data_IF_113491165953
#
_entry.id   IF_113491165953
#
_cell.length_a   1.000
_cell.length_b   1.000
_cell.length_c   1.000
_cell.angle_alpha   90.00
_cell.angle_beta   90.00
_cell.angle_gamma   90.00
#
_symmetry.space_group_name_H-M   'P 1'
#
loop_
_entity.id
_entity.type
_entity.pdbx_description
1 polymer ?
#
# COMPACT_ATOMS: atom_id res chain seq x y z
N UNK A 1 -45.53 -3.95 -14.03
CA UNK A 1 -46.82 -3.34 -14.90
C UNK A 1 -48.44 -3.58 -13.98
N UNK A 2 -47.99 -5.32 -13.47
CA UNK A 2 -49.26 -5.37 -12.72
C UNK A 2 -49.72 -5.10 -11.42
N UNK A 3 -48.86 -5.19 -11.26
CA UNK A 3 -48.51 -4.82 -9.12
C UNK A 3 -48.88 -3.41 -8.83
N UNK A 4 -48.71 -2.42 -9.72
CA UNK A 4 -49.55 -1.17 -9.20
C UNK A 4 -50.35 -0.77 -9.66
N UNK A 5 -51.09 -1.34 -10.53
CA UNK A 5 -52.59 -1.57 -10.86
C UNK A 5 -53.16 -1.84 -9.86
N UNK A 6 -52.86 -3.34 -8.77
CA UNK A 6 -53.26 -3.91 -7.58
C UNK A 6 -53.39 -3.22 -6.71
N UNK A 7 -51.85 -2.25 -5.87
CA UNK A 7 -52.05 -0.90 -4.94
C UNK A 7 -52.19 -0.16 -5.66
N UNK A 8 -53.15 0.34 -6.03
CA UNK A 8 -53.21 2.09 -6.90
C UNK A 8 -52.68 2.91 -6.58
N UNK A 9 -51.45 2.72 -7.09
CA UNK A 9 -50.47 3.40 -6.86
C UNK A 9 -49.59 4.22 -8.35
N UNK A 10 -49.17 5.20 -8.27
CA UNK A 10 -48.92 5.45 -9.68
C UNK A 10 -47.44 5.24 -10.01
N UNK A 11 -47.29 5.32 -11.14
CA UNK A 11 -45.57 4.65 -11.41
C UNK A 11 -44.73 5.45 -12.27
N UNK A 12 -44.02 6.74 -11.75
CA UNK A 12 -42.98 7.91 -12.02
C UNK A 12 -42.18 6.99 -12.83
N UNK A 13 -41.91 6.63 -13.59
CA UNK A 13 -40.25 6.61 -14.44
C UNK A 13 -39.33 8.19 -14.54
N UNK A 14 -38.29 7.84 -13.53
CA UNK A 14 -37.54 9.16 -13.71
C UNK A 14 -36.45 8.64 -14.81
N UNK A 15 -36.33 9.18 -15.75
CA UNK A 15 -35.28 9.07 -16.69
C UNK A 15 -33.90 8.68 -15.95
N UNK A 16 -32.98 7.71 -16.53
CA UNK A 16 -31.70 7.60 -15.85
C UNK A 16 -31.10 9.01 -16.40
N UNK A 17 -30.36 9.44 -15.35
CA UNK A 17 -28.88 10.72 -15.69
C UNK A 17 -28.09 10.21 -16.50
N UNK A 18 -27.81 10.14 -17.79
CA UNK A 18 -26.82 9.61 -17.99
C UNK A 18 -25.10 9.87 -17.72
N UNK A 19 -24.29 9.40 -17.65
CA UNK A 19 -22.86 8.88 -17.20
C UNK A 19 -23.17 8.46 -15.70
N UNK A 20 -24.06 8.15 -15.11
CA UNK A 20 -24.20 7.76 -13.43
C UNK A 20 -25.00 6.72 -13.69
N UNK A 21 -24.42 5.79 -13.52
CA UNK A 21 -25.01 4.15 -13.54
C UNK A 21 -24.82 3.73 -11.78
N UNK A 22 -25.39 2.69 -11.39
CA UNK A 22 -25.02 1.95 -9.75
C UNK A 22 -23.78 1.64 -10.04
N UNK A 23 -23.41 0.89 -11.13
CA UNK A 23 -21.94 -0.27 -11.25
C UNK A 23 -21.37 1.61 -11.34
N UNK A 24 -21.03 2.39 -11.84
CA UNK A 24 -20.20 3.80 -11.65
C UNK A 24 -20.11 4.23 -10.02
N UNK A 25 -21.25 4.30 -9.52
CA UNK A 25 -21.44 4.57 -7.99
C UNK A 25 -20.53 3.54 -7.20
N UNK A 26 -20.85 2.37 -6.81
CA UNK A 26 -20.61 1.06 -6.56
C UNK A 26 -18.83 1.44 -6.47
N UNK A 27 -18.55 1.35 -7.91
CA UNK A 27 -16.84 1.54 -8.31
C UNK A 27 -16.62 2.58 -8.00
N UNK A 28 -16.95 3.91 -7.62
CA UNK A 28 -16.47 5.08 -6.57
C UNK A 28 -16.45 4.98 -5.17
N UNK A 29 -17.31 4.59 -4.77
CA UNK A 29 -17.18 3.90 -3.32
C UNK A 29 -16.73 2.71 -2.74
N UNK A 30 -16.15 1.93 -3.67
CA UNK A 30 -15.11 0.92 -3.49
C UNK A 30 -13.93 1.09 -3.46
N UNK A 31 -13.83 2.25 -4.29
CA UNK A 31 -12.45 3.42 -4.06
C UNK A 31 -12.55 4.01 -2.78
N UNK A 32 -13.45 4.25 -1.95
CA UNK A 32 -13.79 5.28 -1.15
C UNK A 32 -13.46 4.88 0.30
N UNK A 33 -13.79 3.65 -0.08
CA UNK A 33 -14.12 2.63 1.49
C UNK A 33 -13.27 1.20 1.71
N UNK A 34 -12.11 1.23 1.28
CA UNK A 34 -10.86 0.11 1.60
C UNK A 34 -10.61 0.42 2.83
N UNK A 35 -11.42 -0.05 3.58
CA UNK A 35 -11.07 -0.14 4.94
C UNK A 35 -9.67 -0.23 5.31
N UNK A 36 -8.16 -0.34 6.18
CA UNK A 36 -7.18 -0.30 6.19
C UNK A 36 -6.69 -1.85 6.41
N UNK A 37 -8.23 -2.80 6.82
CA UNK A 37 -7.74 -4.27 7.18
C UNK A 37 -8.62 -5.02 5.80
N UNK A 38 -9.14 -4.21 4.87
CA UNK A 38 -9.60 -5.01 3.69
C UNK A 38 -8.12 -4.88 2.70
N UNK A 39 -7.78 -3.72 2.91
CA UNK A 39 -6.31 -3.33 2.07
C UNK A 39 -4.81 -4.02 2.86
N UNK A 40 -4.76 -4.59 3.28
CA UNK A 40 -3.61 -5.18 4.31
C UNK A 40 -3.37 -6.37 4.00
N UNK A 41 -4.57 -7.35 3.74
CA UNK A 41 -4.87 -8.55 3.15
C UNK A 41 -5.08 -8.52 1.37
N UNK A 42 -4.90 -7.73 0.58
CA UNK A 42 -5.43 -7.28 -0.63
C UNK A 42 -3.83 -7.76 -1.40
N UNK A 43 -2.45 -8.03 -1.18
CA UNK A 43 -1.69 -7.74 -1.34
C UNK A 43 -1.71 -9.88 -1.32
N UNK A 44 -1.58 -10.26 -0.40
CA UNK A 44 -1.45 -11.65 -0.29
C UNK A 44 -2.54 -12.02 -0.88
N UNK A 45 -3.52 -11.45 -1.55
CA UNK A 45 -5.03 -12.10 -1.93
C UNK A 45 -4.76 -12.50 -3.50
N UNK A 46 -4.09 -11.25 -4.23
CA UNK A 46 -3.57 -10.91 -5.24
C UNK A 46 -2.88 -11.97 -5.70
N UNK A 47 -1.54 -12.02 -4.81
CA UNK A 47 -0.92 -12.88 -5.34
C UNK A 47 -0.75 -14.44 -5.34
N UNK A 48 -1.67 -14.64 -4.94
CA UNK A 48 -2.31 -16.17 -4.56
C UNK A 48 -3.24 -16.00 -5.55
N UNK A 49 -3.74 -15.48 -6.45
CA UNK A 49 -4.59 -15.21 -7.64
C UNK A 49 -3.43 -15.19 -8.94
N UNK A 50 -2.44 -14.52 -9.01
CA UNK A 50 -1.63 -14.15 -10.47
C UNK A 50 -1.03 -15.02 -10.28
N UNK A 51 -0.12 -15.53 -8.95
CA UNK A 51 1.25 -16.04 -8.78
C UNK A 51 2.48 -14.92 -8.81
N UNK A 52 2.36 -14.20 -9.63
CA UNK A 52 3.29 -12.62 -9.19
C UNK A 52 2.74 -11.53 -9.53
N UNK A 53 3.39 -10.37 -8.89
CA UNK A 53 2.84 -9.35 -8.93
C UNK A 53 3.53 -8.09 -9.83
N UNK A 54 3.15 -7.07 -10.41
CA UNK A 54 3.75 -6.26 -10.97
C UNK A 54 3.58 -5.08 -9.99
N UNK A 55 4.79 -4.33 -9.23
CA UNK A 55 4.74 -3.48 -8.13
C UNK A 55 5.37 -2.17 -8.79
N UNK A 56 4.53 -1.36 -8.60
CA UNK A 56 5.53 0.22 -9.13
C UNK A 56 5.82 1.13 -7.89
N UNK A 57 7.07 1.58 -8.00
CA UNK A 57 7.39 2.54 -6.87
C UNK A 57 6.36 3.49 -6.91
N UNK A 58 6.00 4.24 -5.43
CA UNK A 58 4.98 5.48 -5.83
C UNK A 58 5.52 6.33 -4.33
N UNK A 59 5.65 7.69 -4.76
CA UNK A 59 5.87 8.69 -3.54
C UNK A 59 5.41 9.63 -3.76
N UNK A 60 3.91 9.96 -4.09
CA UNK A 60 2.97 10.73 -3.50
C UNK A 60 1.59 10.51 -4.11
N UNK A 61 0.39 10.98 -3.71
CA UNK A 61 -0.82 11.19 -4.30
C UNK A 61 -0.31 11.39 -5.56
N UNK A 62 0.11 11.87 -6.49
CA UNK A 62 -0.09 12.25 -7.91
C UNK A 62 1.12 11.21 -8.59
N UNK A 63 1.72 10.53 -8.58
CA UNK A 63 2.73 9.13 -8.80
C UNK A 63 1.50 8.19 -8.53
N UNK A 64 1.34 8.07 -7.44
CA UNK A 64 -0.07 7.02 -7.52
C UNK A 64 -1.50 6.79 -8.22
N UNK A 65 -1.35 8.17 -8.68
CA UNK A 65 -2.67 8.41 -9.23
C UNK A 65 -2.62 7.82 -10.55
N UNK A 66 -1.77 8.25 -11.13
CA UNK A 66 -0.83 7.69 -12.42
C UNK A 66 -0.59 6.42 -12.50
N UNK A 67 0.09 5.89 -11.73
CA UNK A 67 0.27 4.38 -11.64
C UNK A 67 -1.50 3.62 -11.55
N UNK A 68 -1.80 3.81 -11.01
CA UNK A 68 -3.04 3.09 -10.49
C UNK A 68 -4.02 3.17 -11.86
N UNK A 69 -4.23 4.42 -13.08
CA UNK A 69 -4.86 4.23 -14.03
C UNK A 69 -4.22 3.72 -15.13
N UNK A 70 -2.76 3.46 -15.23
CA UNK A 70 -1.46 3.18 -15.88
C UNK A 70 -2.16 2.10 -16.31
N UNK A 71 -2.32 1.78 -17.95
CA UNK A 71 -2.70 0.51 -18.15
C UNK A 71 -2.24 0.33 -19.98
N UNK A 72 -2.14 -0.97 -19.69
CA UNK A 72 -1.74 -1.40 -21.41
C UNK A 72 -2.67 -2.28 -21.86
N UNK A 73 -3.67 -2.61 -23.07
CA UNK A 73 -3.75 -3.77 -23.62
C UNK A 73 -2.79 -4.74 -24.55
N UNK A 74 -2.84 -5.85 -24.09
CA UNK A 74 -1.97 -6.86 -24.41
C UNK A 74 -2.29 -8.47 -24.83
N UNK A 75 -2.46 -8.58 -26.31
CA UNK A 75 -3.20 -9.84 -25.84
C UNK A 75 -4.86 -9.88 -26.05
N UNK A 76 -5.42 -8.93 -25.95
CA UNK A 76 -6.90 -9.22 -25.69
C UNK A 76 -6.96 -9.19 -24.01
N UNK A 77 -6.13 -8.23 -23.68
CA UNK A 77 -5.69 -8.41 -21.91
C UNK A 77 -5.30 -7.23 -21.36
N UNK A 78 -5.91 -6.48 -20.56
CA UNK A 78 -5.56 -5.23 -19.87
C UNK A 78 -4.76 -6.02 -18.79
N UNK A 79 -3.62 -4.94 -19.23
CA UNK A 79 -2.14 -5.30 -17.96
C UNK A 79 -2.20 -3.82 -17.48
N UNK A 80 -2.32 -4.22 -15.94
CA UNK A 80 -1.83 -2.93 -15.09
C UNK A 80 -0.58 -3.20 -13.76
N UNK A 81 -0.80 -2.29 -13.42
CA UNK A 81 -0.02 -2.63 -11.87
C UNK A 81 -0.65 -3.28 -10.81
N UNK A 82 -0.16 -4.11 -10.09
CA UNK A 82 -1.22 -4.91 -8.47
C UNK A 82 -0.95 -4.49 -7.62
N UNK A 83 -0.11 -3.37 -7.61
CA UNK A 83 0.30 -2.92 -6.29
C UNK A 83 1.63 -1.83 -5.97
N UNK A 84 2.17 -1.05 -5.22
CA UNK A 84 2.60 -0.12 -5.04
C UNK A 84 4.06 -0.31 -3.91
N UNK A 85 4.84 0.06 -4.40
CA UNK A 85 6.20 0.37 -3.42
C UNK A 85 6.18 1.68 -2.71
N UNK A 86 6.49 2.13 -1.35
CA UNK A 86 6.85 3.06 -0.98
C UNK A 86 8.70 2.62 -0.56
N UNK A 87 9.42 3.66 -1.32
CA UNK A 87 11.02 3.23 -0.88
C UNK A 87 11.48 4.36 -0.02
N UNK A 88 11.86 3.72 1.18
CA UNK A 88 12.67 4.72 2.33
C UNK A 88 13.88 5.78 1.78
N UNK A 89 14.57 5.36 0.97
CA UNK A 89 15.27 6.18 -0.46
C UNK A 89 14.58 7.06 -1.14
N UNK A 90 13.74 6.83 -1.61
CA UNK A 90 12.96 7.66 -2.69
C UNK A 90 11.96 9.22 -0.93
N UNK A 91 11.38 8.38 -0.34
CA UNK A 91 11.08 9.03 0.70
C UNK A 91 12.00 10.01 1.70
N UNK A 92 13.40 10.12 1.70
CA UNK A 92 14.48 11.02 2.25
C UNK A 92 14.97 11.46 1.14
N UNK A 93 15.30 11.54 -0.17
CA UNK A 93 15.38 12.57 -1.01
C UNK A 93 14.21 13.23 -1.53
N UNK A 94 13.09 12.58 -1.36
CA UNK A 94 12.33 13.93 -1.69
C UNK A 94 12.20 15.33 -0.34
N UNK A 95 12.42 14.37 0.72
CA UNK A 95 12.95 15.72 2.00
C UNK A 95 13.95 16.29 1.75
N UNK A 96 14.92 16.08 0.74
CA UNK A 96 16.25 16.75 1.14
C UNK A 96 17.43 15.92 2.13
N UNK A 97 17.05 14.78 2.50
CA UNK A 97 17.53 14.01 3.50
C UNK A 97 18.47 12.52 3.19
N UNK A 98 19.26 12.60 3.83
CA UNK A 98 20.31 11.38 3.05
C UNK A 98 19.59 9.88 4.14
N UNK A 99 19.36 8.97 3.06
CA UNK A 99 18.81 7.84 3.35
C UNK A 99 19.40 7.02 4.39
N UNK A 100 19.53 6.79 6.00
CA UNK A 100 19.90 6.74 6.59
C UNK A 100 18.77 6.78 7.85
N UNK A 101 17.84 6.24 7.78
CA UNK A 101 16.30 6.34 8.95
C UNK A 101 16.25 7.53 9.66
N UNK A 102 16.63 8.52 8.83
CA UNK A 102 16.11 9.53 9.34
C UNK A 102 14.63 10.89 9.39
N UNK A 103 14.10 10.04 8.21
CA UNK A 103 12.63 10.14 8.04
C UNK A 103 11.81 9.36 9.04
N UNK A 104 11.10 9.89 9.96
CA UNK A 104 10.39 9.21 11.06
C UNK A 104 9.39 8.50 10.54
N UNK A 105 9.16 7.55 11.64
CA UNK A 105 7.99 6.46 10.53
C UNK A 105 6.55 7.28 10.33
N UNK A 106 6.27 8.48 11.21
CA UNK A 106 5.30 8.73 11.39
C UNK A 106 4.97 9.70 9.97
N UNK A 107 6.01 10.81 9.55
CA UNK A 107 5.85 11.34 8.23
C UNK A 107 5.82 10.37 7.19
N UNK A 108 6.35 9.36 6.98
CA UNK A 108 6.24 8.16 5.93
C UNK A 108 5.03 7.43 6.09
N UNK A 109 3.95 7.13 7.29
CA UNK A 109 3.02 7.07 7.63
C UNK A 109 1.87 8.19 6.89
N UNK A 110 1.99 9.24 7.58
CA UNK A 110 1.40 10.32 6.42
C UNK A 110 1.08 10.50 4.74
N UNK A 111 2.52 10.18 4.20
CA UNK A 111 2.58 10.29 3.17
C UNK A 111 1.98 9.00 2.46
N UNK A 112 1.60 7.78 2.94
CA UNK A 112 1.52 6.74 2.72
C UNK A 112 -0.26 6.84 2.82
N UNK A 113 -1.17 7.59 3.74
CA UNK A 113 -2.41 7.91 3.87
C UNK A 113 -2.43 9.09 2.82
N UNK A 114 -2.03 9.84 2.67
CA UNK A 114 -2.43 10.77 1.29
C UNK A 114 -2.55 10.12 -0.27
N UNK A 115 -1.56 8.58 -0.42
CA UNK A 115 -1.52 7.64 -0.87
C UNK A 115 -2.97 7.08 -1.25
N UNK A 116 -3.33 6.60 0.02
CA UNK A 116 -4.10 5.70 0.18
C UNK A 116 -5.54 6.45 -0.07
N UNK A 117 -5.70 7.72 0.20
CA UNK A 117 -6.69 8.77 -0.54
C UNK A 117 -7.22 8.15 -1.18
N UNK A 118 -6.04 8.57 -2.98
CA UNK A 118 -6.51 8.33 -3.94
C UNK A 118 -6.58 7.01 -4.82
N UNK A 119 -6.21 6.42 -4.10
CA UNK A 119 -6.05 4.79 -4.48
C UNK A 119 -6.61 3.48 -4.17
N UNK A 120 -6.85 2.59 -4.70
CA UNK A 120 -7.25 1.03 -3.86
C UNK A 120 -5.96 0.20 -4.13
N UNK A 121 -5.10 -0.15 -4.54
CA UNK A 121 -3.86 -0.75 -4.87
C UNK A 121 -3.41 -1.04 -3.34
N UNK A 122 -2.91 -2.40 -3.08
CA UNK A 122 -1.93 -2.76 -1.82
C UNK A 122 -0.57 -1.62 -2.06
N UNK A 123 -0.07 -1.83 -0.95
CA UNK A 123 1.20 -1.24 -1.10
C UNK A 123 2.12 -1.94 -0.04
N UNK A 124 3.02 -2.28 -0.71
CA UNK A 124 4.50 -2.89 0.35
C UNK A 124 5.23 -1.24 0.50
N UNK A 125 5.82 -1.36 1.69
CA UNK A 125 6.54 -0.42 2.50
C UNK A 125 7.92 -0.75 2.52
N UNK A 126 9.14 -0.11 2.19
CA UNK A 126 10.21 -0.63 3.14
C UNK A 126 10.29 0.21 3.99
N UNK A 127 10.84 -0.27 5.24
CA UNK A 127 10.86 0.16 6.68
C UNK A 127 11.97 0.20 7.15
N UNK A 128 13.16 0.18 5.74
CA UNK A 128 14.55 0.36 6.07
C UNK A 128 15.31 -0.83 7.38
N UNK A 129 15.90 -0.70 8.09
CA UNK A 129 16.49 -1.83 9.39
C UNK A 129 14.81 -2.24 9.88
N UNK A 130 13.81 -1.79 10.30
CA UNK A 130 12.67 -1.49 10.93
C UNK A 130 12.69 -1.10 12.43
N UNK A 131 14.11 -0.16 13.25
CA UNK A 131 14.18 0.22 13.96
C UNK A 131 14.67 -0.97 15.16
N UNK A 132 14.94 -0.36 16.36
CA UNK A 132 15.70 -1.32 17.43
C UNK A 132 14.17 -2.63 17.50
N UNK A 133 14.57 -3.62 17.45
CA UNK A 133 13.83 -4.72 18.15
C UNK A 133 12.51 -4.23 18.91
N UNK A 134 12.72 -3.52 20.20
CA UNK A 134 11.66 -3.61 21.11
C UNK A 134 10.89 -2.13 20.66
N UNK A 135 11.02 -1.52 19.44
CA UNK A 135 10.29 -0.49 18.85
C UNK A 135 9.60 -1.29 17.74
N UNK A 136 10.02 -2.59 16.72
CA UNK A 136 10.03 -2.79 15.85
C UNK A 136 8.11 -3.28 15.61
N UNK A 137 7.96 -4.11 16.94
CA UNK A 137 6.39 -4.75 17.18
C UNK A 137 5.64 -3.42 17.08
N UNK A 138 5.72 -2.40 17.80
CA UNK A 138 5.01 -0.74 18.02
C UNK A 138 4.32 -0.14 16.64
N UNK A 139 6.05 -0.32 15.87
CA UNK A 139 6.13 0.22 14.31
C UNK A 139 5.44 -1.21 13.55
N UNK A 140 5.23 -1.97 13.42
CA UNK A 140 4.76 -2.66 12.81
C UNK A 140 2.74 -2.87 12.72
N UNK A 141 2.73 -2.92 14.33
CA UNK A 141 1.13 -2.48 14.75
C UNK A 141 1.10 -1.16 13.70
N UNK A 142 1.46 -0.09 13.89
CA UNK A 142 1.41 0.96 13.20
C UNK A 142 0.95 1.18 11.77
N UNK A 143 1.93 0.81 11.41
CA UNK A 143 2.05 0.68 9.84
C UNK A 143 1.08 -0.90 9.73
N UNK A 144 0.23 -1.61 9.94
CA UNK A 144 -0.75 -2.61 10.03
C UNK A 144 -2.09 -1.57 10.12
N UNK A 145 -2.42 -0.67 11.37
CA UNK A 145 -2.96 0.14 11.13
C UNK A 145 -3.80 1.28 9.90
N UNK A 146 -2.56 1.83 9.15
CA UNK A 146 -2.82 2.15 7.86
C UNK A 146 -2.85 1.61 7.12
N UNK A 147 -2.85 0.53 7.03
CA UNK A 147 -3.13 -0.32 5.38
C UNK A 147 -2.33 -0.65 4.88
N UNK A 148 -1.33 -0.71 5.40
CA UNK A 148 -0.17 -1.32 4.37
C UNK A 148 -0.22 -2.72 4.14
N UNK A 149 0.00 -3.51 3.27
CA UNK A 149 -0.53 -4.98 2.93
C UNK A 149 0.72 -5.78 2.76
N UNK A 150 2.44 -5.26 2.88
CA UNK A 150 3.25 -5.46 3.43
C UNK A 150 4.89 -4.79 3.28
N UNK A 151 5.80 -5.37 4.42
CA UNK A 151 6.98 -4.57 4.90
C UNK A 151 7.80 -5.15 4.20
N UNK A 152 8.75 -4.19 3.87
CA UNK A 152 10.51 -4.72 3.67
C UNK A 152 11.31 -4.47 4.18
N UNK A 153 11.79 -5.74 5.30
CA UNK A 153 12.53 -4.92 6.32
C UNK A 153 13.83 -5.37 5.88
N UNK A 154 15.34 -4.56 6.18
CA UNK A 154 16.70 -4.92 5.74
C UNK A 154 17.60 -5.55 7.01
N UNK A 155 18.13 -6.32 6.85
CA UNK A 155 18.87 -7.40 7.86
C UNK A 155 20.10 -6.89 8.23
N UNK A 156 20.12 -5.35 8.30
CA UNK A 156 21.43 -4.73 8.57
C UNK A 156 21.79 -4.38 10.32
N UNK A 157 22.99 -4.26 10.63
CA UNK A 157 23.03 -4.18 11.86
C UNK A 157 23.15 -2.35 12.25
N UNK A 158 22.61 -2.23 12.92
CA UNK A 158 22.62 -0.73 13.78
C UNK A 158 21.52 0.28 12.66
N UNK A 159 21.85 1.46 12.16
CA UNK A 159 21.23 2.32 11.59
C UNK A 159 22.13 1.95 10.27
N UNK A 160 21.07 2.20 9.21
CA UNK A 160 21.32 2.18 7.56
C UNK A 160 22.52 3.63 7.10
N UNK A 161 23.41 2.99 6.63
CA UNK A 161 24.38 4.04 6.03
C UNK A 161 23.28 4.28 4.81
N UNK A 162 23.67 5.66 3.93
CA UNK A 162 23.29 5.80 2.52
C UNK A 162 24.07 5.10 1.65
N UNK A 163 22.94 4.48 0.84
CA UNK A 163 23.28 3.53 -0.78
C UNK A 163 23.29 4.48 -1.11
N UNK A 164 23.30 5.66 -1.71
CA UNK A 164 24.02 6.54 -2.78
C UNK A 164 25.43 6.83 -2.63
N UNK A 165 25.88 6.60 -1.44
CA UNK A 165 27.57 6.83 -1.30
C UNK A 165 28.53 5.40 -2.03
N UNK A 166 27.78 4.66 -2.62
CA UNK A 166 28.19 3.07 -2.97
C UNK A 166 28.77 2.34 -1.99
N UNK A 167 29.99 1.51 -2.66
CA UNK A 167 30.54 0.52 -2.42
C UNK A 167 32.10 1.07 -0.82
N UNK A 168 32.11 2.58 -1.28
CA UNK A 168 32.79 2.99 0.32
C UNK A 168 32.69 3.02 1.69
N UNK A 169 30.89 2.49 2.16
CA UNK A 169 30.42 2.74 3.02
C UNK A 169 30.25 0.90 3.67
N UNK A 170 30.47 0.57 4.63
CA UNK A 170 30.91 -0.42 4.88
C UNK A 170 29.40 -0.96 5.88
N UNK A 171 28.52 -1.68 5.27
CA UNK A 171 27.28 -2.10 5.82
C UNK A 171 27.60 -3.43 6.88
N UNK A 172 27.02 -3.95 7.78
CA UNK A 172 27.36 -4.93 8.78
C UNK A 172 25.36 -5.91 8.33
N UNK A 173 26.18 -7.04 8.32
CA UNK A 173 24.41 -7.65 8.03
C UNK A 173 24.25 -8.08 9.35
N UNK A 174 22.97 -8.05 9.88
CA UNK A 174 22.99 -8.96 11.53
C UNK A 174 22.93 -10.36 10.97
N UNK A 175 23.07 -11.08 12.37
CA UNK A 175 23.44 -12.29 12.38
C UNK A 175 21.84 -13.14 12.12
N UNK A 176 21.26 -14.31 11.52
CA UNK A 176 20.52 -14.73 11.73
C UNK A 176 19.78 -15.26 12.55
N UNK A 177 20.17 -15.10 13.50
CA UNK A 177 19.29 -15.18 15.62
C UNK A 177 18.96 -14.26 15.40
N UNK A 178 19.65 -12.80 15.21
CA UNK A 178 18.92 -11.37 15.89
C UNK A 178 17.50 -11.25 14.89
N UNK A 179 17.75 -11.62 13.83
CA UNK A 179 17.26 -11.21 12.89
C UNK A 179 15.76 -11.93 12.60
N UNK A 180 16.08 -13.25 12.59
CA UNK A 180 15.06 -13.70 12.79
C UNK A 180 13.95 -13.70 14.26
N UNK A 181 14.33 -13.34 15.55
CA UNK A 181 13.83 -12.84 16.44
C UNK A 181 12.77 -11.25 16.25
N UNK A 182 14.06 -10.42 15.79
CA UNK A 182 13.16 -9.33 15.38
C UNK A 182 12.14 -9.53 14.37
N UNK A 183 11.91 -10.23 13.82
CA UNK A 183 11.19 -10.52 12.47
C UNK A 183 10.03 -10.92 13.39
N UNK A 184 10.31 -12.29 14.14
CA UNK A 184 9.19 -13.09 14.94
C UNK A 184 8.45 -11.94 16.00
N UNK A 185 9.21 -10.70 16.57
CA UNK A 185 8.32 -9.78 17.06
C UNK A 185 7.10 -9.15 16.06
N UNK A 186 7.80 -8.64 15.17
CA UNK A 186 6.96 -8.28 14.31
C UNK A 186 5.71 -9.23 13.89
N UNK A 187 6.04 -10.59 13.36
CA UNK A 187 4.69 -11.43 13.50
C UNK A 187 3.83 -11.67 14.51
N UNK A 188 4.24 -11.44 15.45
CA UNK A 188 3.28 -11.71 17.07
C UNK A 188 2.51 -10.32 16.69
N UNK A 189 2.94 -9.06 16.34
CA UNK A 189 2.44 -8.03 16.54
C UNK A 189 1.45 -7.47 15.37
N UNK A 190 1.46 -8.23 14.55
CA UNK A 190 -0.10 -8.45 13.36
C UNK A 190 -0.82 -8.57 13.81
N UNK A 191 -2.23 -8.60 13.26
CA UNK A 191 -3.17 -8.81 13.40
C UNK A 191 -4.38 -9.44 12.46
N UNK A 192 -3.44 -9.36 11.23
CA UNK A 192 -4.30 -10.16 10.26
C UNK A 192 -3.03 -10.79 8.89
#
# INVERSE_FOLDING_TARGET
>A
INLTKKIKCKLIEIPHTKGISGSNIIDRMSLEVLSPSSRTSLLKRTLEKKQFLRIIEVHSPLSALIAEKCSVMKNQRMIDYDGFWSSSLTDSTLRGKPDIEVVELNQRLQSINDIFDVTSKPLIMDVDTGGQPEHFEINVSSIERTGVSSIIVEDKKGLKKNSLFGTTVKQEQDTIKNFSKKLSLGKKAKKN
#
